data_IF_496171766215
#
_entry.id   IF_496171766215
#
_cell.length_a   1.000
_cell.length_b   1.000
_cell.length_c   1.000
_cell.angle_alpha   90.00
_cell.angle_beta   90.00
_cell.angle_gamma   90.00
#
_symmetry.space_group_name_H-M   'P 1'
#
loop_
_entity.id
_entity.type
_entity.pdbx_description
1 polymer ?
2 non-polymer ?
3 non-polymer ?
4 non-polymer ?
5 non-polymer ?
6 non-polymer ?
7 water ?
#
# COMPACT_ATOMS: atom_id res chain seq x y z
N UNK A 9 21.83 3.68 19.22
CA UNK A 9 21.82 2.31 18.64
C UNK A 9 20.96 2.21 17.41
N UNK A 10 21.59 1.76 16.32
CA UNK A 10 20.93 1.34 15.10
C UNK A 10 19.83 0.29 15.41
N UNK A 11 18.70 0.38 14.70
CA UNK A 11 17.59 -0.58 14.85
C UNK A 11 17.24 -1.20 13.49
N UNK A 12 17.44 -2.50 13.32
CA UNK A 12 17.03 -3.15 12.09
C UNK A 12 15.56 -3.49 12.18
N UNK A 13 14.95 -3.77 11.02
CA UNK A 13 13.59 -4.21 10.98
C UNK A 13 13.46 -5.53 11.76
N UNK A 14 14.41 -6.46 11.63
CA UNK A 14 14.23 -7.76 12.28
C UNK A 14 14.14 -7.53 13.80
N UNK A 15 15.01 -6.67 14.34
CA UNK A 15 14.93 -6.37 15.76
C UNK A 15 13.64 -5.61 16.10
N UNK A 16 13.32 -4.58 15.35
CA UNK A 16 12.06 -3.88 15.54
C UNK A 16 10.83 -4.85 15.60
N UNK A 17 10.71 -5.74 14.66
CA UNK A 17 9.58 -6.66 14.65
C UNK A 17 9.63 -7.53 15.88
N UNK A 18 10.83 -7.94 16.26
CA UNK A 18 11.01 -8.86 17.35
C UNK A 18 10.70 -8.15 18.67
N UNK A 19 11.22 -6.96 18.89
CA UNK A 19 10.85 -6.27 20.14
C UNK A 19 9.35 -6.05 20.23
N UNK A 20 8.73 -5.52 19.16
CA UNK A 20 7.29 -5.30 19.16
C UNK A 20 6.52 -6.59 19.52
N UNK A 21 6.90 -7.67 18.85
CA UNK A 21 6.38 -9.01 19.13
C UNK A 21 6.51 -9.36 20.61
N UNK A 22 7.68 -9.13 21.16
CA UNK A 22 7.89 -9.35 22.59
C UNK A 22 6.99 -8.47 23.48
N UNK A 23 6.97 -7.19 23.20
CA UNK A 23 6.10 -6.25 23.86
C UNK A 23 4.63 -6.70 23.89
N UNK A 24 4.11 -7.16 22.76
CA UNK A 24 2.69 -7.53 22.65
C UNK A 24 2.49 -8.93 23.20
N UNK A 25 3.57 -9.57 23.64
CA UNK A 25 3.49 -10.95 24.08
C UNK A 25 2.80 -11.83 23.05
N UNK A 26 3.21 -11.73 21.79
CA UNK A 26 2.71 -12.65 20.76
C UNK A 26 3.37 -14.01 20.87
N UNK A 27 2.76 -15.06 20.32
CA UNK A 27 3.38 -16.40 20.30
C UNK A 27 4.53 -16.46 19.29
N UNK A 28 4.85 -15.32 18.67
CA UNK A 28 5.84 -15.24 17.58
C UNK A 28 5.40 -15.67 16.17
N UNK A 29 4.10 -15.89 15.96
CA UNK A 29 3.60 -16.28 14.65
C UNK A 29 3.60 -15.09 13.72
N UNK A 30 3.13 -13.95 14.23
CA UNK A 30 3.06 -12.74 13.42
C UNK A 30 4.45 -12.18 13.09
N UNK A 31 5.35 -12.31 14.06
CA UNK A 31 6.76 -12.01 13.92
C UNK A 31 7.42 -12.79 12.78
N UNK A 32 7.12 -14.08 12.68
CA UNK A 32 7.60 -14.90 11.59
C UNK A 32 6.96 -14.41 10.30
N UNK A 33 5.67 -14.05 10.38
CA UNK A 33 5.00 -13.53 9.21
C UNK A 33 5.71 -12.26 8.74
N UNK A 34 6.00 -11.37 9.65
CA UNK A 34 6.62 -10.11 9.28
C UNK A 34 8.09 -10.30 8.82
N UNK A 35 8.81 -11.23 9.46
CA UNK A 35 10.15 -11.56 9.02
C UNK A 35 10.09 -12.06 7.56
N UNK A 36 9.09 -12.88 7.23
CA UNK A 36 9.00 -13.45 5.88
C UNK A 36 8.77 -12.37 4.85
N UNK A 37 7.85 -11.50 5.17
CA UNK A 37 7.47 -10.48 4.27
C UNK A 37 8.71 -9.66 3.96
N UNK A 38 9.35 -9.26 5.03
CA UNK A 38 10.53 -8.52 4.95
C UNK A 38 11.57 -9.22 4.04
N UNK A 39 11.73 -10.56 4.18
CA UNK A 39 12.60 -11.30 3.25
C UNK A 39 12.11 -11.21 1.81
N UNK A 40 10.81 -11.35 1.63
CA UNK A 40 10.23 -11.41 0.31
C UNK A 40 10.50 -10.11 -0.45
N UNK A 41 10.37 -9.00 0.28
CA UNK A 41 10.54 -7.69 -0.26
C UNK A 41 11.95 -7.45 -0.66
N UNK A 42 12.91 -8.05 0.04
CA UNK A 42 14.30 -7.89 -0.40
C UNK A 42 14.53 -8.70 -1.68
N UNK A 43 13.90 -9.85 -1.77
CA UNK A 43 14.07 -10.61 -2.98
C UNK A 43 13.43 -9.84 -4.13
N UNK A 44 12.34 -9.12 -3.89
CA UNK A 44 11.68 -8.51 -5.04
C UNK A 44 12.54 -7.34 -5.51
N UNK A 45 13.05 -6.59 -4.55
CA UNK A 45 13.86 -5.44 -4.79
C UNK A 45 15.08 -5.79 -5.63
N UNK A 46 15.90 -6.74 -5.22
CA UNK A 46 16.97 -7.25 -6.08
C UNK A 46 16.47 -7.63 -7.45
N UNK A 47 15.30 -8.28 -7.57
CA UNK A 47 14.83 -8.60 -8.92
C UNK A 47 14.44 -7.30 -9.65
N UNK A 48 13.81 -6.34 -9.01
CA UNK A 48 13.39 -5.10 -9.67
C UNK A 48 14.54 -4.26 -10.29
N UNK A 49 15.67 -4.25 -9.61
CA UNK A 49 16.83 -3.46 -9.87
C UNK A 49 17.68 -4.22 -10.84
N UNK A 50 17.17 -5.33 -11.29
CA UNK A 50 17.70 -6.17 -12.34
C UNK A 50 19.03 -6.83 -12.18
N UNK A 51 19.32 -7.29 -10.98
CA UNK A 51 20.51 -8.02 -10.77
C UNK A 51 20.39 -9.30 -11.53
N UNK A 52 21.44 -9.65 -12.23
CA UNK A 52 21.41 -10.92 -12.96
C UNK A 52 20.78 -10.84 -14.33
N UNK A 53 20.38 -9.66 -14.75
CA UNK A 53 19.81 -9.54 -16.11
C UNK A 53 20.74 -9.99 -17.26
N UNK A 54 22.07 -9.92 -17.05
CA UNK A 54 23.05 -10.23 -18.09
C UNK A 54 22.86 -11.68 -18.49
N UNK A 55 22.30 -12.47 -17.57
CA UNK A 55 22.07 -13.88 -17.83
C UNK A 55 20.95 -14.04 -18.84
N UNK A 56 19.97 -13.16 -18.77
CA UNK A 56 18.86 -13.18 -19.72
C UNK A 56 19.31 -12.79 -21.14
N UNK A 57 20.48 -12.18 -21.22
CA UNK A 57 20.93 -11.56 -22.44
C UNK A 57 22.13 -12.33 -22.95
N UNK A 58 22.32 -13.51 -22.35
CA UNK A 58 23.23 -14.50 -22.86
C UNK A 58 24.67 -14.36 -22.46
N UNK A 59 24.92 -13.87 -21.25
CA UNK A 59 26.30 -13.69 -20.84
C UNK A 59 26.97 -15.09 -20.70
N UNK A 60 26.19 -16.10 -20.53
CA UNK A 60 26.72 -17.41 -20.37
C UNK A 60 26.16 -18.34 -21.38
N UNK A 61 25.90 -17.85 -22.58
CA UNK A 61 25.16 -18.51 -23.64
C UNK A 61 23.69 -18.69 -23.39
N UNK A 62 23.15 -19.85 -23.57
CA UNK A 62 22.04 -20.25 -22.80
C UNK A 62 21.06 -19.18 -23.16
N UNK A 71 11.24 -15.48 -16.70
CA UNK A 71 10.08 -15.02 -15.94
C UNK A 71 9.92 -13.52 -15.96
N UNK A 72 8.70 -13.07 -15.85
CA UNK A 72 8.47 -11.69 -15.81
C UNK A 72 8.32 -11.28 -14.39
N UNK A 73 8.64 -10.04 -14.15
CA UNK A 73 8.97 -9.51 -12.87
C UNK A 73 7.75 -9.64 -12.02
N UNK A 74 6.59 -9.32 -12.57
CA UNK A 74 5.46 -9.30 -11.68
C UNK A 74 5.04 -10.74 -11.37
N UNK A 75 5.23 -11.68 -12.30
CA UNK A 75 5.04 -13.10 -11.96
C UNK A 75 6.04 -13.60 -10.89
N UNK A 76 7.32 -13.32 -11.10
CA UNK A 76 8.34 -13.62 -10.11
C UNK A 76 7.93 -13.03 -8.76
N UNK A 77 7.47 -11.78 -8.80
CA UNK A 77 7.17 -11.07 -7.59
C UNK A 77 6.08 -11.80 -6.82
N UNK A 78 5.05 -12.18 -7.56
CA UNK A 78 3.90 -12.79 -6.95
C UNK A 78 4.36 -14.09 -6.29
N UNK A 79 5.02 -14.95 -7.06
CA UNK A 79 5.66 -16.20 -6.56
C UNK A 79 6.57 -16.04 -5.34
N UNK A 80 7.28 -14.93 -5.20
CA UNK A 80 8.13 -14.81 -4.02
C UNK A 80 7.21 -14.62 -2.80
N UNK A 81 6.28 -13.66 -2.91
CA UNK A 81 5.34 -13.38 -1.82
C UNK A 81 4.55 -14.63 -1.39
N UNK A 82 4.12 -15.46 -2.32
CA UNK A 82 3.27 -16.61 -1.99
C UNK A 82 4.07 -17.69 -1.28
N UNK A 83 5.29 -17.93 -1.75
CA UNK A 83 6.15 -18.97 -1.24
C UNK A 83 6.76 -18.58 0.05
N UNK A 84 7.22 -17.35 0.14
CA UNK A 84 7.73 -16.91 1.41
C UNK A 84 6.64 -16.78 2.43
N UNK A 85 5.49 -16.25 2.08
CA UNK A 85 4.42 -16.20 3.07
C UNK A 85 3.97 -17.62 3.55
N UNK A 86 3.79 -18.60 2.65
CA UNK A 86 3.47 -19.99 3.05
C UNK A 86 4.54 -20.50 4.02
N UNK A 87 5.79 -20.23 3.66
CA UNK A 87 6.99 -20.48 4.52
C UNK A 87 6.94 -19.94 5.93
N UNK A 88 6.12 -18.94 6.18
CA UNK A 88 6.12 -18.40 7.52
C UNK A 88 5.32 -19.34 8.44
N UNK A 89 4.56 -20.26 7.84
CA UNK A 89 3.60 -21.07 8.64
C UNK A 89 2.61 -20.21 9.42
N UNK A 90 2.47 -18.93 9.05
CA UNK A 90 1.59 -18.02 9.78
C UNK A 90 0.32 -17.61 9.01
N UNK A 91 0.08 -18.10 7.80
CA UNK A 91 -1.11 -17.57 7.12
C UNK A 91 -2.05 -18.68 6.77
N UNK A 92 -3.31 -18.35 6.48
CA UNK A 92 -4.29 -19.37 6.02
C UNK A 92 -5.06 -19.01 4.73
N UNK A 93 -5.13 -17.70 4.46
CA UNK A 93 -5.79 -17.19 3.25
C UNK A 93 -4.97 -16.03 2.67
N UNK A 94 -4.57 -16.15 1.41
CA UNK A 94 -3.85 -15.07 0.76
C UNK A 94 -4.77 -14.51 -0.34
N UNK A 95 -4.66 -13.22 -0.62
CA UNK A 95 -5.32 -12.63 -1.77
C UNK A 95 -4.27 -11.80 -2.45
N UNK A 96 -4.09 -12.06 -3.74
CA UNK A 96 -3.11 -11.38 -4.53
C UNK A 96 -3.80 -10.77 -5.71
N UNK A 97 -3.34 -9.61 -6.14
CA UNK A 97 -3.96 -8.95 -7.23
C UNK A 97 -3.87 -9.80 -8.46
N UNK A 98 -2.95 -10.76 -8.41
CA UNK A 98 -2.51 -11.50 -9.57
C UNK A 98 -3.31 -12.79 -9.73
N UNK A 99 -4.09 -13.15 -8.72
CA UNK A 99 -4.78 -14.45 -8.70
C UNK A 99 -6.26 -14.21 -8.64
N UNK A 100 -7.02 -14.86 -9.50
CA UNK A 100 -8.49 -14.64 -9.57
C UNK A 100 -9.22 -15.04 -8.26
N UNK A 101 -8.71 -16.08 -7.61
CA UNK A 101 -9.30 -16.54 -6.35
C UNK A 101 -8.34 -16.42 -5.19
N UNK A 102 -8.90 -16.27 -3.99
CA UNK A 102 -8.14 -16.40 -2.77
C UNK A 102 -7.36 -17.70 -2.80
N UNK A 103 -6.14 -17.67 -2.34
CA UNK A 103 -5.34 -18.86 -2.20
C UNK A 103 -5.59 -19.39 -0.79
N UNK A 104 -6.16 -20.58 -0.63
CA UNK A 104 -6.24 -21.17 0.69
C UNK A 104 -4.94 -21.95 0.99
N UNK A 105 -4.25 -21.65 2.09
CA UNK A 105 -3.02 -22.39 2.38
C UNK A 105 -3.30 -23.76 2.97
N UNK A 106 -2.41 -24.70 2.73
CA UNK A 106 -2.57 -26.10 3.14
C UNK A 106 -2.55 -26.27 4.65
N UNK A 107 -3.38 -27.21 5.18
CA UNK A 107 -3.50 -27.38 6.64
C UNK A 107 -2.16 -27.47 7.35
N UNK A 108 -1.28 -28.35 6.89
CA UNK A 108 0.04 -28.53 7.51
C UNK A 108 0.80 -27.22 7.53
N UNK A 109 0.51 -26.32 6.61
CA UNK A 109 1.20 -25.02 6.58
C UNK A 109 0.38 -23.80 7.11
N UNK A 110 -0.68 -24.10 7.83
CA UNK A 110 -1.69 -23.10 8.10
C UNK A 110 -1.51 -22.39 9.42
N UNK A 111 -1.60 -21.06 9.41
CA UNK A 111 -1.64 -20.25 10.64
C UNK A 111 -2.87 -19.37 10.66
N UNK A 112 -2.86 -18.35 11.51
CA UNK A 112 -4.09 -17.57 11.70
C UNK A 112 -4.25 -16.29 10.82
N UNK A 113 -3.23 -15.92 10.07
CA UNK A 113 -3.24 -14.62 9.41
C UNK A 113 -3.73 -14.64 7.95
N UNK A 114 -4.46 -13.60 7.59
CA UNK A 114 -4.98 -13.42 6.26
C UNK A 114 -4.20 -12.25 5.65
N UNK A 115 -3.60 -12.49 4.49
CA UNK A 115 -2.76 -11.42 3.96
C UNK A 115 -3.22 -11.07 2.57
N UNK A 116 -3.61 -9.80 2.39
CA UNK A 116 -3.95 -9.27 1.08
C UNK A 116 -2.80 -8.43 0.57
N UNK A 117 -2.40 -8.66 -0.67
CA UNK A 117 -1.22 -7.98 -1.16
C UNK A 117 -1.28 -7.77 -2.63
N UNK A 118 -0.51 -6.80 -3.07
CA UNK A 118 -0.27 -6.53 -4.44
C UNK A 118 1.24 -6.65 -4.62
N UNK A 119 1.69 -7.73 -5.28
CA UNK A 119 3.12 -8.13 -5.38
C UNK A 119 3.95 -7.07 -6.03
N UNK A 120 3.45 -6.45 -7.08
CA UNK A 120 4.25 -5.45 -7.81
C UNK A 120 3.32 -4.49 -8.50
N UNK A 121 3.28 -3.28 -7.98
CA UNK A 121 2.33 -2.32 -8.44
C UNK A 121 2.96 -1.17 -9.20
N UNK A 122 2.35 -0.80 -10.32
CA UNK A 122 2.88 0.28 -11.14
C UNK A 122 3.79 -0.28 -12.20
N UNK A 123 3.45 -1.48 -12.65
CA UNK A 123 4.26 -2.22 -13.65
C UNK A 123 3.93 -1.79 -15.06
N UNK A 124 2.84 -1.04 -15.17
CA UNK A 124 2.52 -0.38 -16.43
C UNK A 124 3.68 0.57 -16.59
N UNK A 125 4.54 0.59 -15.58
CA UNK A 125 5.73 1.45 -15.58
C UNK A 125 7.12 0.78 -15.42
N UNK A 126 7.23 -0.51 -15.71
CA UNK A 126 8.55 -1.24 -15.70
C UNK A 126 9.42 -1.02 -16.98
N UNK A 127 8.74 -0.82 -18.13
CA UNK A 127 9.38 -0.46 -19.36
C UNK A 127 9.95 0.94 -19.19
N UNK A 128 9.39 1.74 -18.30
CA UNK A 128 9.78 3.14 -18.18
C UNK A 128 10.66 3.44 -16.97
N UNK A 129 10.93 2.44 -16.13
CA UNK A 129 11.85 2.54 -14.93
C UNK A 129 11.22 3.38 -13.80
N UNK A 130 9.93 3.62 -13.97
CA UNK A 130 9.10 4.20 -12.98
C UNK A 130 9.19 3.40 -11.68
N UNK A 131 9.31 4.15 -10.58
CA UNK A 131 9.21 3.64 -9.23
C UNK A 131 7.99 2.75 -9.06
N UNK A 132 8.18 1.56 -8.50
CA UNK A 132 7.07 0.65 -8.31
C UNK A 132 7.14 0.16 -6.87
N UNK A 133 6.17 -0.64 -6.44
CA UNK A 133 6.14 -1.07 -5.05
C UNK A 133 5.27 -2.27 -4.77
N UNK A 134 5.33 -2.75 -3.53
CA UNK A 134 4.54 -3.87 -3.09
C UNK A 134 3.67 -3.33 -1.93
N UNK A 135 2.41 -3.68 -1.94
CA UNK A 135 1.47 -3.26 -0.90
C UNK A 135 0.91 -4.46 -0.19
N UNK A 136 0.92 -4.42 1.14
CA UNK A 136 0.36 -5.56 1.91
C UNK A 136 -0.59 -5.11 3.05
N UNK A 137 -1.59 -5.93 3.31
CA UNK A 137 -2.48 -5.79 4.44
C UNK A 137 -2.65 -7.11 5.17
N UNK A 138 -2.62 -7.04 6.49
CA UNK A 138 -2.71 -8.28 7.27
C UNK A 138 -3.84 -8.32 8.27
N UNK A 139 -4.68 -9.33 8.11
CA UNK A 139 -5.81 -9.50 9.01
C UNK A 139 -5.60 -10.77 9.79
N UNK A 140 -6.17 -10.78 10.99
CA UNK A 140 -6.28 -11.98 11.80
C UNK A 140 -7.56 -12.65 11.35
N UNK A 141 -7.56 -13.96 11.27
CA UNK A 141 -8.76 -14.76 11.01
C UNK A 141 -9.50 -14.96 12.27
N UNK A 142 -10.75 -14.59 12.27
CA UNK A 142 -11.55 -14.66 13.48
C UNK A 142 -12.53 -15.85 13.56
N UNK A 143 -13.16 -16.15 12.44
CA UNK A 143 -14.12 -17.21 12.34
C UNK A 143 -13.48 -18.54 12.44
N UNK A 144 -14.26 -19.55 12.77
CA UNK A 144 -13.70 -20.84 13.08
C UNK A 144 -13.92 -21.75 11.92
N UNK A 145 -14.58 -21.21 10.92
CA UNK A 145 -14.91 -21.95 9.76
C UNK A 145 -13.64 -22.28 9.08
N UNK A 146 -13.72 -23.35 8.29
CA UNK A 146 -12.66 -23.76 7.39
C UNK A 146 -12.35 -22.56 6.53
N UNK A 147 -11.08 -22.18 6.52
CA UNK A 147 -10.69 -20.90 5.96
C UNK A 147 -11.07 -20.76 4.55
N UNK A 148 -11.52 -19.59 4.18
CA UNK A 148 -12.06 -19.41 2.86
C UNK A 148 -11.90 -17.97 2.47
N UNK A 149 -12.38 -17.65 1.28
CA UNK A 149 -12.20 -16.29 0.83
C UNK A 149 -12.93 -15.26 1.67
N UNK A 150 -14.05 -15.61 2.29
CA UNK A 150 -14.75 -14.64 3.12
C UNK A 150 -13.88 -14.13 4.27
N UNK A 151 -12.84 -14.86 4.60
CA UNK A 151 -11.86 -14.43 5.57
C UNK A 151 -11.07 -13.18 5.15
N UNK A 152 -10.92 -13.00 3.85
CA UNK A 152 -10.40 -11.78 3.27
C UNK A 152 -11.37 -10.59 3.26
N UNK A 153 -12.66 -10.83 3.33
CA UNK A 153 -13.66 -9.78 3.23
C UNK A 153 -14.04 -9.01 4.49
N UNK A 154 -13.05 -8.37 5.07
CA UNK A 154 -13.05 -7.74 6.35
C UNK A 154 -12.81 -6.28 6.07
N UNK A 155 -13.49 -5.37 6.74
CA UNK A 155 -13.20 -3.96 6.49
C UNK A 155 -11.82 -3.62 6.96
N UNK A 156 -11.21 -2.65 6.30
CA UNK A 156 -9.82 -2.35 6.59
C UNK A 156 -9.55 -1.93 8.03
N UNK A 157 -10.58 -1.46 8.73
CA UNK A 157 -10.48 -1.09 10.15
C UNK A 157 -9.96 -2.22 11.02
N UNK A 158 -10.02 -3.46 10.51
CA UNK A 158 -9.63 -4.68 11.25
C UNK A 158 -8.18 -5.13 10.95
N UNK A 159 -7.49 -4.36 10.12
CA UNK A 159 -6.09 -4.63 9.86
C UNK A 159 -5.31 -4.73 11.17
N UNK A 160 -4.38 -5.67 11.23
CA UNK A 160 -3.41 -5.70 12.31
C UNK A 160 -2.10 -5.01 11.90
N UNK A 161 -1.79 -5.05 10.61
CA UNK A 161 -0.54 -4.47 10.11
C UNK A 161 -0.67 -4.19 8.64
N UNK A 162 0.07 -3.22 8.15
CA UNK A 162 -0.08 -2.88 6.74
C UNK A 162 1.02 -1.91 6.35
N UNK A 163 1.44 -1.94 5.11
CA UNK A 163 2.45 -1.02 4.67
C UNK A 163 2.76 -1.34 3.23
N UNK A 164 3.97 -1.00 2.80
CA UNK A 164 4.35 -1.23 1.41
C UNK A 164 5.85 -1.13 1.37
N UNK A 165 6.45 -1.73 0.35
CA UNK A 165 7.84 -1.46 0.06
C UNK A 165 7.83 -0.67 -1.25
N UNK A 166 8.73 0.32 -1.35
CA UNK A 166 8.81 1.17 -2.55
C UNK A 166 10.16 0.94 -3.24
N UNK A 167 10.16 0.67 -4.55
CA UNK A 167 11.43 0.49 -5.26
C UNK A 167 11.66 1.72 -6.12
N UNK A 168 12.29 2.72 -5.51
CA UNK A 168 12.38 4.02 -6.13
C UNK A 168 13.84 4.30 -6.11
N UNK A 169 14.22 5.55 -5.85
CA UNK A 169 15.67 5.85 -5.90
C UNK A 169 16.41 4.86 -5.03
N UNK A 170 15.86 4.67 -3.84
CA UNK A 170 16.25 3.58 -2.95
C UNK A 170 14.99 2.73 -2.60
N UNK A 171 15.18 1.65 -1.87
CA UNK A 171 14.07 0.83 -1.44
C UNK A 171 13.72 1.09 0.06
N UNK A 172 12.45 1.44 0.30
CA UNK A 172 12.01 1.63 1.66
C UNK A 172 10.84 0.68 2.00
N UNK A 173 10.83 0.18 3.25
CA UNK A 173 9.64 -0.53 3.69
C UNK A 173 8.99 0.41 4.69
N UNK A 174 7.70 0.67 4.53
CA UNK A 174 6.91 1.40 5.48
C UNK A 174 5.89 0.39 6.09
N UNK A 175 5.84 0.35 7.42
CA UNK A 175 5.03 -0.59 8.15
C UNK A 175 4.27 0.25 9.19
N UNK A 176 2.94 0.16 9.13
CA UNK A 176 2.02 0.73 10.07
C UNK A 176 1.41 -0.42 10.86
N UNK A 177 1.39 -0.25 12.18
CA UNK A 177 0.67 -1.14 13.04
C UNK A 177 -0.01 -0.24 14.11
N UNK A 178 -0.74 -0.87 15.05
CA UNK A 178 -1.62 -0.17 15.93
C UNK A 178 -0.92 1.04 16.53
N UNK A 179 0.39 0.92 16.71
CA UNK A 179 1.10 1.98 17.42
C UNK A 179 1.89 2.97 16.62
N UNK A 180 1.51 3.23 15.37
CA UNK A 180 2.23 4.17 14.56
C UNK A 180 2.86 3.60 13.30
N UNK A 181 3.48 4.51 12.55
CA UNK A 181 4.05 4.23 11.22
C UNK A 181 5.54 4.37 11.28
N UNK A 182 6.25 3.40 10.72
CA UNK A 182 7.70 3.41 10.75
C UNK A 182 8.31 3.11 9.36
N UNK A 183 9.33 3.89 8.99
CA UNK A 183 10.03 3.70 7.73
C UNK A 183 11.44 3.17 7.90
N UNK A 184 11.71 2.14 7.10
CA UNK A 184 12.96 1.42 7.16
C UNK A 184 13.60 1.40 5.80
N UNK A 185 14.75 2.03 5.67
CA UNK A 185 15.43 2.05 4.41
C UNK A 185 16.15 0.73 4.20
N UNK A 186 16.09 0.16 2.99
CA UNK A 186 16.94 -1.02 2.71
C UNK A 186 18.40 -0.65 2.37
N UNK A 187 19.34 -1.27 3.10
CA UNK A 187 20.77 -1.11 2.81
C UNK A 187 21.15 -2.34 2.04
N UNK A 188 21.30 -2.16 0.73
CA UNK A 188 21.35 -3.36 -0.04
C UNK A 188 22.65 -4.03 0.09
N UNK A 189 23.61 -3.40 0.78
CA UNK A 189 24.95 -3.98 0.89
C UNK A 189 24.91 -5.17 1.83
N UNK A 190 24.07 -5.11 2.86
CA UNK A 190 24.03 -6.16 3.89
C UNK A 190 22.64 -6.82 4.03
N UNK A 191 21.68 -6.41 3.20
CA UNK A 191 20.40 -7.09 3.19
C UNK A 191 19.70 -6.86 4.50
N UNK A 192 19.56 -5.61 4.89
CA UNK A 192 19.05 -5.29 6.19
C UNK A 192 18.32 -3.96 6.08
N UNK A 193 17.06 -3.85 6.58
CA UNK A 193 16.33 -2.55 6.64
C UNK A 193 16.65 -1.78 7.91
N UNK A 194 16.81 -0.48 7.79
CA UNK A 194 17.29 0.32 8.90
C UNK A 194 16.24 1.33 9.28
N UNK A 195 15.90 1.35 10.56
CA UNK A 195 14.87 2.24 10.95
C UNK A 195 15.40 3.61 10.64
N UNK A 196 14.64 4.43 9.91
CA UNK A 196 15.07 5.81 9.67
C UNK A 196 14.13 6.94 10.06
N UNK A 197 12.85 6.64 10.13
CA UNK A 197 11.81 7.52 10.57
C UNK A 197 10.90 6.80 11.50
N UNK A 198 10.79 7.29 12.70
CA UNK A 198 10.00 6.69 13.71
C UNK A 198 8.76 7.48 13.90
N UNK A 199 7.66 6.80 14.12
CA UNK A 199 6.37 7.40 14.50
C UNK A 199 5.86 8.49 13.62
N UNK A 200 5.90 8.25 12.33
CA UNK A 200 5.65 9.21 11.30
C UNK A 200 4.28 9.81 11.25
N UNK A 201 4.23 11.10 11.14
CA UNK A 201 2.98 11.85 11.11
C UNK A 201 2.91 12.70 9.86
N UNK A 202 1.83 12.58 9.13
CA UNK A 202 1.68 13.36 7.92
C UNK A 202 1.43 14.78 8.38
N UNK A 203 1.82 15.78 7.61
CA UNK A 203 1.47 17.13 8.03
C UNK A 203 0.01 17.45 7.78
N UNK A 204 -0.53 18.34 8.61
CA UNK A 204 -1.95 18.67 8.59
C UNK A 204 -2.40 19.14 7.24
N UNK A 205 -1.63 20.02 6.66
CA UNK A 205 -1.88 20.55 5.37
C UNK A 205 -0.63 20.57 4.52
N UNK A 206 -0.77 20.14 3.28
CA UNK A 206 0.27 20.09 2.28
C UNK A 206 0.26 21.10 1.16
N UNK A 207 1.23 21.00 0.28
CA UNK A 207 1.31 21.84 -0.89
C UNK A 207 1.27 21.15 -2.25
N UNK A 208 1.02 19.85 -2.29
CA UNK A 208 1.01 19.13 -3.54
C UNK A 208 -0.30 18.36 -3.72
N UNK A 209 -0.85 18.36 -4.91
CA UNK A 209 -1.97 17.53 -5.23
C UNK A 209 -1.62 16.63 -6.40
N UNK A 210 -2.24 15.43 -6.40
CA UNK A 210 -1.76 14.34 -7.22
C UNK A 210 -2.98 13.63 -7.75
N UNK A 211 -3.23 13.77 -9.05
CA UNK A 211 -4.37 13.15 -9.66
C UNK A 211 -3.99 13.06 -11.13
N UNK A 212 -4.53 12.08 -11.85
CA UNK A 212 -4.39 12.11 -13.33
C UNK A 212 -5.44 13.07 -13.94
N UNK A 213 -5.02 14.28 -14.23
CA UNK A 213 -5.93 15.22 -14.90
C UNK A 213 -6.38 14.83 -16.31
N UNK A 214 -5.84 13.76 -16.87
CA UNK A 214 -6.20 13.43 -18.23
C UNK A 214 -7.65 13.04 -18.26
N UNK A 215 -8.17 12.61 -17.12
CA UNK A 215 -9.55 12.35 -16.96
C UNK A 215 -10.39 13.58 -16.68
N UNK A 216 -9.86 14.79 -16.88
CA UNK A 216 -10.66 16.00 -16.55
C UNK A 216 -12.09 15.92 -17.11
N UNK A 217 -12.31 15.24 -18.22
CA UNK A 217 -13.67 15.28 -18.75
C UNK A 217 -14.64 14.27 -18.12
N UNK A 218 -14.16 13.26 -17.40
CA UNK A 218 -15.03 12.39 -16.60
C UNK A 218 -15.16 12.82 -15.17
N UNK A 219 -14.41 13.82 -14.72
CA UNK A 219 -14.36 14.09 -13.25
C UNK A 219 -15.70 14.53 -12.75
N UNK A 220 -16.06 14.08 -11.54
CA UNK A 220 -17.28 14.60 -10.92
C UNK A 220 -17.02 16.07 -10.52
N UNK A 221 -18.10 16.79 -10.17
CA UNK A 221 -18.02 18.28 -9.93
C UNK A 221 -17.29 18.75 -8.65
N UNK A 222 -17.11 17.87 -7.69
CA UNK A 222 -16.39 18.26 -6.51
C UNK A 222 -14.93 18.17 -6.80
N UNK A 223 -14.54 17.19 -7.61
CA UNK A 223 -13.13 17.08 -8.02
C UNK A 223 -12.77 18.28 -8.94
N UNK A 224 -13.66 18.62 -9.85
CA UNK A 224 -13.38 19.70 -10.79
C UNK A 224 -13.15 20.97 -9.99
N UNK A 225 -14.05 21.23 -9.06
CA UNK A 225 -13.91 22.41 -8.24
C UNK A 225 -12.64 22.38 -7.39
N UNK A 226 -12.33 21.20 -6.85
CA UNK A 226 -11.14 21.09 -5.99
C UNK A 226 -9.95 21.34 -6.86
N UNK A 227 -9.82 20.67 -8.00
CA UNK A 227 -8.66 21.01 -8.88
C UNK A 227 -8.55 22.55 -9.12
N UNK A 228 -9.66 23.25 -9.41
CA UNK A 228 -9.54 24.72 -9.66
C UNK A 228 -8.99 25.44 -8.49
N UNK A 229 -9.35 25.04 -7.26
CA UNK A 229 -8.83 25.68 -6.06
C UNK A 229 -7.35 25.58 -5.94
N UNK A 230 -6.86 24.38 -6.18
CA UNK A 230 -5.45 24.13 -6.12
C UNK A 230 -4.68 25.03 -7.08
N UNK A 231 -5.20 25.20 -8.30
CA UNK A 231 -4.52 26.04 -9.29
C UNK A 231 -4.78 27.54 -9.15
N UNK A 232 -6.03 27.90 -8.81
CA UNK A 232 -6.42 29.30 -8.64
C UNK A 232 -7.08 29.49 -7.27
N UNK A 233 -6.27 29.58 -6.20
CA UNK A 233 -6.82 29.66 -4.86
C UNK A 233 -7.77 30.87 -4.70
N UNK A 234 -9.06 30.58 -4.45
CA UNK A 234 -10.11 31.59 -4.34
C UNK A 234 -9.72 32.64 -3.28
N UNK A 235 -8.82 32.26 -2.37
CA UNK A 235 -8.36 33.17 -1.32
C UNK A 235 -6.99 33.84 -1.62
N UNK A 236 -6.53 33.69 -2.87
CA UNK A 236 -5.26 34.28 -3.28
C UNK A 236 -4.01 33.84 -2.55
N UNK A 237 -4.06 32.67 -1.89
CA UNK A 237 -2.83 31.94 -1.43
C UNK A 237 -2.02 31.29 -2.56
N UNK A 238 -0.90 30.67 -2.22
CA UNK A 238 -0.01 30.08 -3.23
C UNK A 238 -0.65 28.83 -3.86
N UNK A 239 -0.64 28.72 -5.17
CA UNK A 239 -1.21 27.52 -5.81
C UNK A 239 -0.43 26.23 -5.51
N UNK A 240 -1.09 25.12 -5.18
CA UNK A 240 -0.42 23.85 -4.97
C UNK A 240 0.43 23.50 -6.20
N UNK A 241 1.53 22.78 -5.98
CA UNK A 241 2.22 22.14 -7.11
C UNK A 241 1.55 20.80 -7.48
N UNK A 242 1.79 20.28 -8.68
CA UNK A 242 1.15 19.01 -9.06
C UNK A 242 2.20 17.94 -9.18
N UNK A 243 1.89 16.74 -8.70
CA UNK A 243 2.75 15.60 -8.93
C UNK A 243 1.93 14.34 -9.20
N UNK A 244 2.27 13.64 -10.28
CA UNK A 244 1.59 12.39 -10.48
C UNK A 244 2.49 11.42 -11.18
N UNK A 245 3.00 10.47 -10.42
CA UNK A 245 3.98 9.55 -10.90
C UNK A 245 3.28 8.45 -11.70
N UNK A 246 2.14 7.99 -11.17
CA UNK A 246 1.34 7.01 -11.85
C UNK A 246 1.63 5.68 -11.21
N UNK A 247 2.34 5.71 -10.06
CA UNK A 247 2.51 4.52 -9.22
C UNK A 247 1.88 4.85 -7.91
N UNK A 248 0.81 4.16 -7.57
CA UNK A 248 0.19 4.46 -6.30
C UNK A 248 1.20 4.53 -5.16
N UNK A 249 2.09 3.53 -5.08
CA UNK A 249 3.04 3.48 -3.96
C UNK A 249 4.02 4.67 -3.95
N UNK A 250 4.48 5.08 -5.13
CA UNK A 250 5.34 6.28 -5.22
C UNK A 250 4.55 7.50 -4.81
N UNK A 251 3.35 7.67 -5.34
CA UNK A 251 2.60 8.90 -5.07
C UNK A 251 2.17 8.91 -3.58
N UNK A 252 1.74 7.78 -3.05
CA UNK A 252 1.31 7.78 -1.65
C UNK A 252 2.47 8.03 -0.69
N UNK A 253 3.60 7.39 -0.93
CA UNK A 253 4.75 7.68 -0.14
C UNK A 253 5.20 9.19 -0.14
N UNK A 254 5.26 9.83 -1.32
CA UNK A 254 5.56 11.25 -1.33
C UNK A 254 4.48 11.98 -0.48
N UNK A 255 3.24 11.60 -0.65
CA UNK A 255 2.19 12.20 0.16
C UNK A 255 2.48 12.08 1.66
N UNK A 256 2.72 10.86 2.11
CA UNK A 256 3.04 10.58 3.50
C UNK A 256 4.23 11.40 3.94
N UNK A 257 5.26 11.42 3.14
CA UNK A 257 6.50 11.99 3.59
C UNK A 257 6.56 13.51 3.45
N UNK A 258 5.86 14.07 2.47
CA UNK A 258 5.88 15.52 2.19
C UNK A 258 4.52 16.20 2.35
N UNK A 259 3.46 15.42 2.51
CA UNK A 259 2.12 15.96 2.71
C UNK A 259 1.45 16.31 1.39
N UNK A 260 0.17 16.70 1.44
CA UNK A 260 -0.53 17.05 0.23
C UNK A 260 -1.67 16.10 0.13
N UNK A 261 -2.13 15.84 -1.10
CA UNK A 261 -3.29 14.99 -1.35
C UNK A 261 -3.12 14.10 -2.63
N UNK A 262 -3.64 12.87 -2.55
CA UNK A 262 -3.62 11.91 -3.62
C UNK A 262 -5.03 11.42 -3.93
N UNK A 263 -5.41 11.47 -5.20
CA UNK A 263 -6.76 11.18 -5.54
C UNK A 263 -6.85 10.19 -6.71
N UNK A 264 -7.76 9.24 -6.59
CA UNK A 264 -8.20 8.43 -7.71
C UNK A 264 -9.68 8.22 -7.50
N UNK A 265 -10.47 9.22 -7.92
CA UNK A 265 -11.92 9.26 -7.76
C UNK A 265 -12.54 8.50 -8.93
N UNK A 266 -13.85 8.25 -8.88
CA UNK A 266 -14.49 7.50 -9.96
C UNK A 266 -14.54 8.31 -11.27
N UNK A 267 -14.36 7.62 -12.40
CA UNK A 267 -14.58 8.19 -13.72
C UNK A 267 -15.44 7.26 -14.62
N UNK A 268 -16.03 7.79 -15.70
CA UNK A 268 -16.76 6.94 -16.69
C UNK A 268 -16.01 5.62 -17.09
N UNK A 269 -14.72 5.68 -17.37
CA UNK A 269 -13.99 4.43 -17.61
C UNK A 269 -13.99 3.47 -16.38
N UNK A 270 -13.86 4.06 -15.18
CA UNK A 270 -13.83 3.32 -13.92
C UNK A 270 -14.87 3.90 -12.91
N UNK A 271 -16.17 3.53 -13.05
CA UNK A 271 -17.21 4.19 -12.23
C UNK A 271 -17.15 3.96 -10.70
N UNK A 272 -16.47 2.90 -10.26
CA UNK A 272 -16.21 2.64 -8.83
C UNK A 272 -14.72 2.89 -8.53
N UNK A 273 -14.11 3.72 -9.35
CA UNK A 273 -12.71 4.02 -9.14
C UNK A 273 -11.88 2.96 -9.79
N UNK A 274 -10.56 3.12 -9.75
CA UNK A 274 -9.72 2.12 -10.34
C UNK A 274 -8.99 1.30 -9.31
N UNK A 275 -8.47 1.93 -8.27
CA UNK A 275 -7.67 1.16 -7.35
C UNK A 275 -8.47 0.06 -6.63
N UNK A 276 -7.75 -0.98 -6.20
CA UNK A 276 -8.35 -2.14 -5.53
C UNK A 276 -8.48 -1.98 -4.04
N UNK A 277 -9.62 -2.39 -3.50
CA UNK A 277 -9.95 -2.17 -2.09
C UNK A 277 -9.10 -3.02 -1.13
N UNK A 278 -8.99 -4.32 -1.43
CA UNK A 278 -8.38 -5.21 -0.48
C UNK A 278 -6.88 -4.94 -0.36
N UNK A 279 -6.18 -4.76 -1.48
CA UNK A 279 -4.71 -4.80 -1.47
C UNK A 279 -4.04 -3.59 -2.05
N UNK A 280 -4.80 -2.54 -2.35
CA UNK A 280 -4.18 -1.23 -2.57
C UNK A 280 -4.72 -0.15 -1.67
N UNK A 281 -6.02 0.16 -1.78
CA UNK A 281 -6.59 1.24 -1.01
C UNK A 281 -6.48 1.04 0.49
N UNK A 282 -6.96 -0.12 0.99
CA UNK A 282 -7.06 -0.34 2.41
C UNK A 282 -5.73 -0.19 3.11
N UNK A 283 -4.68 -0.92 2.66
CA UNK A 283 -3.37 -0.76 3.28
C UNK A 283 -2.95 0.69 3.41
N UNK A 284 -3.12 1.44 2.32
CA UNK A 284 -2.76 2.86 2.25
C UNK A 284 -3.68 3.74 3.09
N UNK A 285 -4.93 3.36 3.21
CA UNK A 285 -5.82 4.01 4.10
C UNK A 285 -5.36 3.82 5.50
N UNK A 286 -4.93 2.62 5.82
CA UNK A 286 -4.38 2.34 7.13
C UNK A 286 -3.09 3.06 7.49
N UNK A 287 -2.13 3.13 6.60
CA UNK A 287 -0.95 3.88 6.84
C UNK A 287 -1.27 5.35 7.06
N UNK A 288 -2.17 5.88 6.27
CA UNK A 288 -2.56 7.25 6.40
C UNK A 288 -3.24 7.65 7.65
N UNK A 289 -4.16 6.84 8.14
CA UNK A 289 -4.79 7.11 9.41
C UNK A 289 -3.85 7.01 10.63
N UNK A 290 -2.99 5.98 10.67
CA UNK A 290 -2.05 5.89 11.77
C UNK A 290 -1.03 7.01 11.71
N UNK A 291 -0.88 7.64 10.54
CA UNK A 291 0.08 8.78 10.37
C UNK A 291 -0.61 10.12 10.55
N UNK A 292 -1.89 10.06 10.92
CA UNK A 292 -2.69 11.28 11.17
C UNK A 292 -3.43 11.86 9.97
N UNK A 293 -3.52 11.12 8.86
CA UNK A 293 -4.17 11.62 7.65
C UNK A 293 -5.56 11.00 7.44
N UNK A 294 -6.14 11.15 6.28
CA UNK A 294 -7.49 10.63 6.10
C UNK A 294 -7.49 9.87 4.80
N UNK A 295 -8.41 8.93 4.68
CA UNK A 295 -8.58 8.20 3.44
C UNK A 295 -10.08 7.94 3.17
N UNK A 296 -10.66 8.71 2.25
CA UNK A 296 -12.10 8.66 2.00
C UNK A 296 -12.42 8.28 0.53
N UNK A 297 -13.62 7.82 0.23
CA UNK A 297 -13.99 7.61 -1.18
C UNK A 297 -14.61 8.92 -1.63
N UNK A 298 -14.94 9.76 -0.67
CA UNK A 298 -15.68 10.97 -0.91
C UNK A 298 -17.02 10.90 -0.14
N UNK A 299 -17.46 9.69 0.15
CA UNK A 299 -18.69 9.57 0.91
C UNK A 299 -18.46 8.83 2.22
N UNK A 300 -17.36 8.09 2.36
CA UNK A 300 -17.22 7.26 3.55
C UNK A 300 -15.77 6.99 3.76
N UNK A 301 -15.41 6.65 4.98
CA UNK A 301 -14.04 6.34 5.24
C UNK A 301 -13.66 4.99 4.54
N UNK A 302 -12.53 4.96 3.83
CA UNK A 302 -12.14 3.73 3.13
C UNK A 302 -12.10 2.48 4.04
N UNK A 303 -11.55 2.68 5.22
CA UNK A 303 -11.33 1.59 6.15
C UNK A 303 -12.62 0.98 6.69
N UNK A 304 -13.77 1.62 6.42
CA UNK A 304 -15.06 1.17 6.99
C UNK A 304 -15.93 0.47 5.96
N UNK A 305 -15.47 0.44 4.70
CA UNK A 305 -16.21 -0.26 3.67
C UNK A 305 -16.19 -1.75 3.95
N UNK A 306 -17.35 -2.39 3.92
CA UNK A 306 -17.32 -3.84 4.11
C UNK A 306 -17.23 -4.44 2.71
N UNK A 307 -16.05 -5.00 2.33
CA UNK A 307 -15.91 -5.46 0.95
C UNK A 307 -16.81 -6.66 0.70
N UNK A 308 -17.22 -6.87 -0.55
CA UNK A 308 -18.03 -8.03 -0.93
C UNK A 308 -17.34 -8.91 -1.99
N UNK A 309 -16.26 -8.41 -2.60
CA UNK A 309 -15.54 -9.17 -3.60
C UNK A 309 -14.01 -8.94 -3.37
N UNK A 310 -13.17 -9.97 -3.45
CA UNK A 310 -11.76 -9.74 -3.17
C UNK A 310 -11.04 -8.77 -4.18
N UNK A 311 -11.64 -8.53 -5.35
CA UNK A 311 -11.07 -7.65 -6.38
C UNK A 311 -11.92 -6.42 -6.61
N UNK A 312 -12.75 -6.12 -5.62
CA UNK A 312 -13.57 -4.94 -5.58
C UNK A 312 -12.68 -3.70 -5.70
N UNK A 313 -13.18 -2.67 -6.38
CA UNK A 313 -12.43 -1.43 -6.51
C UNK A 313 -13.10 -0.37 -5.66
N UNK A 314 -12.40 0.73 -5.36
CA UNK A 314 -13.02 1.88 -4.68
C UNK A 314 -12.31 3.14 -5.12
N UNK A 315 -13.04 4.28 -5.10
CA UNK A 315 -12.47 5.60 -5.30
C UNK A 315 -11.69 5.89 -4.03
N UNK A 316 -10.62 6.65 -4.14
CA UNK A 316 -9.87 6.99 -2.95
C UNK A 316 -9.22 8.37 -3.11
N UNK A 317 -9.35 9.16 -2.06
CA UNK A 317 -8.75 10.47 -1.90
C UNK A 317 -8.04 10.30 -0.57
N UNK A 318 -6.76 10.63 -0.49
CA UNK A 318 -6.08 10.40 0.78
C UNK A 318 -4.92 11.38 0.94
N UNK A 319 -4.44 11.54 2.18
CA UNK A 319 -3.34 12.43 2.47
C UNK A 319 -3.63 13.28 3.70
N UNK A 320 -3.00 14.44 3.76
CA UNK A 320 -3.11 15.37 4.82
C UNK A 320 -4.56 15.68 5.18
N UNK A 321 -4.90 15.64 6.49
CA UNK A 321 -6.26 15.81 6.94
C UNK A 321 -6.89 17.12 6.45
N UNK A 322 -6.23 18.25 6.64
CA UNK A 322 -6.88 19.49 6.20
C UNK A 322 -7.23 19.43 4.75
N UNK A 323 -6.35 18.84 3.97
CA UNK A 323 -6.60 18.72 2.55
C UNK A 323 -7.72 17.77 2.27
N UNK A 324 -7.73 16.56 2.84
CA UNK A 324 -8.80 15.67 2.47
C UNK A 324 -10.12 16.31 2.92
N UNK A 325 -10.10 16.96 4.08
CA UNK A 325 -11.29 17.63 4.62
C UNK A 325 -11.79 18.75 3.70
N UNK A 326 -10.89 19.54 3.15
CA UNK A 326 -11.35 20.53 2.20
C UNK A 326 -12.10 19.87 1.04
N UNK A 327 -11.67 18.70 0.60
CA UNK A 327 -12.36 18.08 -0.55
C UNK A 327 -13.70 17.49 -0.07
N UNK A 328 -13.72 16.89 1.10
CA UNK A 328 -14.95 16.29 1.65
C UNK A 328 -16.05 17.36 1.75
N UNK A 329 -15.66 18.56 2.21
CA UNK A 329 -16.60 19.67 2.31
C UNK A 329 -17.20 20.08 0.97
N UNK A 330 -16.38 20.08 -0.08
CA UNK A 330 -16.85 20.32 -1.43
C UNK A 330 -17.80 19.23 -1.91
N UNK A 331 -17.55 17.96 -1.54
CA UNK A 331 -18.48 16.89 -1.89
C UNK A 331 -19.78 17.10 -1.11
N UNK A 332 -19.68 17.51 0.13
CA UNK A 332 -20.83 17.78 0.94
C UNK A 332 -21.63 18.94 0.38
N UNK A 333 -20.94 19.96 -0.04
CA UNK A 333 -21.62 21.09 -0.56
C UNK A 333 -22.35 20.81 -1.82
N UNK A 334 -21.83 19.94 -2.65
CA UNK A 334 -22.51 19.67 -3.84
C UNK A 334 -23.54 18.68 -3.40
N UNK A 335 -24.27 19.08 -2.38
CA UNK A 335 -25.08 18.15 -1.63
C UNK A 335 -25.26 16.91 -2.44
X LIG B 1 -2.80 -0.04 -9.85
X LIG B 1 -2.57 0.40 -11.16
X LIG B 1 -1.80 1.73 -11.06
X LIG B 1 -0.55 1.37 -11.66
X LIG B 1 -1.56 2.46 -9.71
X LIG B 1 -0.40 2.05 -9.02
X LIG B 1 -1.50 3.94 -10.12
X LIG B 1 -1.93 4.81 -9.11
X LIG B 1 -2.56 3.97 -11.20
X LIG B 1 -2.48 2.72 -11.85
X LIG B 1 -2.44 5.02 -12.27
X LIG B 1 -3.49 4.78 -13.17
X LIG B 1 -3.92 5.85 -14.31
X LIG B 1 -5.35 5.61 -14.75
X LIG B 1 -3.12 5.59 -15.54
X LIG B 1 -3.66 7.32 -13.89
X LIG C 1 -1.86 -2.47 -7.97
X LIG D 1 -0.99 -3.30 -9.99
X LIG D 1 -2.45 -2.91 -10.09
X LIG D 1 -0.61 -3.63 -8.56
X LIG D 1 -0.18 -2.16 -10.59
X LIG D 1 -0.68 -4.57 -10.77
X LIG E 1 0.75 -13.99 17.46
X LIG E 1 -0.30 -14.36 16.44
X LIG E 1 2.10 -13.73 16.81
X LIG E 1 0.82 -14.97 18.65
X LIG E 1 0.42 -12.56 18.13
X LIG E 1 -0.90 -12.14 18.52
X LIG E 1 -1.02 -10.60 18.39
X LIG E 1 0.02 -9.89 19.09
X LIG E 1 -0.85 -10.13 16.96
X LIG E 1 -2.05 -10.23 16.19
X LIG E 1 -0.50 -8.67 17.18
X LIG E 1 -1.66 -8.01 17.63
X LIG E 1 0.38 -8.68 18.39
X LIG E 1 1.71 -8.88 17.82
X LIG E 1 2.27 -10.12 17.74
X LIG E 1 3.49 -10.09 17.19
X LIG E 1 3.73 -8.80 16.90
X LIG E 1 4.86 -8.10 16.30
X LIG E 1 5.96 -8.81 15.90
X LIG E 1 4.77 -6.76 16.17
X LIG E 1 3.68 -6.07 16.58
X LIG E 1 2.60 -6.65 17.13
X LIG E 1 2.57 -8.00 17.30
X LIG F 1 5.07 4.68 -17.34
X LIG F 1 3.50 3.99 -18.93
X LIG F 1 5.68 3.10 -18.91
X LIG F 1 2.76 2.57 -20.72
X LIG F 1 4.77 3.92 -18.29
X LIG F 1 3.67 2.92 -19.88
X LIG F 1 4.98 2.45 -19.93
X LIG F 1 2.27 4.19 -18.18
X LIG F 1 1.77 5.49 -18.79
#
# INVERSE_FOLDING_TARGET
TDQAAFDTNIVTLTRFVMEEGRKARGTGEMTQLLNSLCTAVKAISTAVRKAGIAHLYGIAGSTNVTGDQVKKLDVLSNDLVINVLKSSFATCVLVSEEDKNAIIVEPEKRGKYVVCFDPLDGSSNIDCLVSIGTIFGIYRKNSTDEPSEKDALQPGRNLVAAGYALYGSATMLVLAMVNGVNCFMLDPAIGEFILVDRDVKIKKKGSIYSINEGYAKEFDPAITEYIQRKKFPPDNSAPYGARYVGSMVADVHRTLVYGGIFMYPANKKSPKGKLRLLYECNPMAYVMEKAGGLATTGKEAVLDIVPTDIHQRAPIILGSPEDVTELLEIYQKHAAK
F6P O1 C1 C2 O2 C3 O3 C4 O4 C5 O5 C6 O6 P O1P O2P O3P
MG MG
PO4 P O1 O2 O3 O4
AMP P O1P O2P O3P O5' C5' C4' O4' C3' O3' C2' O2' C1' N9 C8 N7 C5 C6 N6 N1 C2 N3 C4
NEN O1 N1 C1 O2 C2 C3 C4 C5 C6
#
